data_IF_691814563038
#
_entry.id   IF_691814563038
#
_cell.length_a   1.000
_cell.length_b   1.000
_cell.length_c   1.000
_cell.angle_alpha   90.00
_cell.angle_beta   90.00
_cell.angle_gamma   90.00
#
_symmetry.space_group_name_H-M   'P 1'
#
loop_
_entity.id
_entity.type
_entity.pdbx_description
1 polymer ?
#
# COMPACT_ATOMS: atom_id res chain seq x y z
N UNK A 1 19.61 6.86 -2.99
CA UNK A 1 19.51 5.53 -2.29
C UNK A 1 19.45 4.87 -2.67
N UNK A 2 20.20 3.30 -2.14
CA UNK A 2 20.24 2.32 -3.04
C UNK A 2 18.85 1.40 -3.11
N UNK A 3 18.01 0.86 -4.44
CA UNK A 3 17.58 -0.07 -3.70
C UNK A 3 17.08 -1.34 -3.49
N UNK A 4 16.45 -1.36 -2.45
CA UNK A 4 16.41 -2.42 -1.24
C UNK A 4 15.57 -3.38 -1.60
N UNK A 5 15.91 -4.59 -2.03
CA UNK A 5 15.76 -5.79 -1.91
C UNK A 5 15.35 -6.73 -0.50
N UNK A 6 14.13 -5.88 0.02
CA UNK A 6 14.56 -6.77 1.43
C UNK A 6 12.89 -7.47 1.24
N UNK A 7 12.45 -8.32 2.37
CA UNK A 7 11.67 -8.92 2.54
C UNK A 7 10.34 -8.11 1.89
N UNK A 8 9.02 -9.02 1.47
CA UNK A 8 7.91 -8.08 1.65
C UNK A 8 7.56 -7.74 2.88
N UNK A 9 6.77 -6.01 2.72
CA UNK A 9 6.94 -5.44 3.73
C UNK A 9 5.44 -6.23 4.77
N UNK A 10 5.43 -6.63 5.54
CA UNK A 10 4.76 -7.24 6.33
C UNK A 10 3.67 -6.97 7.71
N UNK A 11 3.76 -5.06 8.24
CA UNK A 11 3.35 -4.51 8.32
C UNK A 11 2.82 -3.05 8.06
N UNK A 12 1.99 -2.47 8.53
CA UNK A 12 1.85 -1.14 7.61
C UNK A 12 2.83 -0.09 8.27
N UNK A 13 2.91 -0.28 9.83
CA UNK A 13 4.05 0.63 10.27
C UNK A 13 5.22 0.69 9.34
N UNK A 14 5.40 -0.04 8.81
CA UNK A 14 7.02 -0.61 7.88
C UNK A 14 6.69 0.39 6.86
N UNK A 15 5.72 0.94 5.98
CA UNK A 15 5.49 1.49 5.13
C UNK A 15 5.51 3.37 5.49
N UNK A 16 6.96 3.64 5.45
CA UNK A 16 7.20 4.86 5.61
C UNK A 16 6.15 6.21 4.66
N UNK A 17 5.52 7.42 5.50
CA UNK A 17 4.66 8.34 5.33
C UNK A 17 3.32 7.91 4.73
N UNK A 18 2.94 6.52 4.63
CA UNK A 18 1.81 6.54 3.27
C UNK A 18 0.81 5.65 4.14
N UNK A 19 0.33 5.78 6.02
CA UNK A 19 -0.69 5.71 6.78
C UNK A 19 -1.90 5.82 6.46
N UNK A 20 -1.98 6.80 5.56
CA UNK A 20 -3.13 7.62 5.33
C UNK A 20 -4.18 6.94 4.07
N UNK A 21 -2.49 6.74 3.06
CA UNK A 21 -3.39 5.91 1.62
C UNK A 21 -3.96 4.52 2.23
N UNK A 22 -3.34 3.88 3.36
CA UNK A 22 -3.47 2.37 4.00
C UNK A 22 -4.75 2.74 4.25
N UNK A 23 -5.83 3.78 4.97
CA UNK A 23 -6.50 3.82 5.88
C UNK A 23 -7.31 4.28 4.69
N UNK A 24 -7.47 4.70 3.62
CA UNK A 24 -8.06 5.09 2.82
C UNK A 24 -8.63 4.29 1.62
N UNK A 25 -7.81 3.30 1.09
CA UNK A 25 -7.57 1.93 0.69
C UNK A 25 -8.78 0.50 1.49
N UNK A 26 -8.20 0.68 2.95
CA UNK A 26 -9.58 -0.08 4.03
C UNK A 26 -10.60 0.49 3.72
N UNK A 27 -10.90 1.29 3.89
CA UNK A 27 -12.22 1.93 3.66
C UNK A 27 -13.52 1.93 2.74
N UNK A 28 -12.47 1.57 1.28
CA UNK A 28 -12.68 1.18 0.31
C UNK A 28 -13.21 0.09 0.16
N UNK A 29 -12.18 -0.76 0.47
CA UNK A 29 -12.58 -1.87 0.05
C UNK A 29 -13.58 -2.96 1.07
N UNK A 30 -13.71 -2.35 2.49
CA UNK A 30 -14.52 -2.63 3.42
C UNK A 30 -15.92 -2.28 3.46
N UNK A 31 -15.70 -1.00 2.93
CA UNK A 31 -17.36 -0.32 2.48
C UNK A 31 -18.27 -1.54 2.74
N UNK A 32 -19.19 -1.08 2.89
CA UNK A 32 -20.98 -2.06 3.14
C UNK A 32 -21.54 -2.68 1.42
N UNK A 33 -20.71 -1.35 0.56
CA UNK A 33 -20.37 -1.68 -1.17
C UNK A 33 -19.30 -1.17 -1.61
N UNK A 34 -18.27 -2.21 -1.80
CA UNK A 34 -16.82 -1.86 -1.95
C UNK A 34 -16.90 -1.32 -3.47
N UNK A 35 -15.68 -0.48 -3.50
CA UNK A 35 -15.75 0.21 -4.75
C UNK A 35 -14.27 -0.67 -5.60
N UNK A 36 -14.01 -0.08 -6.71
CA UNK A 36 -12.79 -0.42 -7.27
C UNK A 36 -11.95 0.81 -7.16
N UNK A 37 -10.70 0.07 -6.75
CA UNK A 37 -9.57 1.62 -6.31
C UNK A 37 -8.53 1.15 -7.39
N UNK A 38 -7.76 2.20 -7.36
CA UNK A 38 -6.64 2.15 -8.35
C UNK A 38 -5.25 3.16 -7.85
N UNK A 39 -4.18 2.54 -7.42
CA UNK A 39 -3.08 3.28 -6.97
C UNK A 39 -2.33 3.73 -8.04
N UNK A 40 -2.32 5.00 -7.75
CA UNK A 40 -1.40 5.36 -8.74
C UNK A 40 0.10 5.92 -8.06
N UNK A 41 1.06 5.64 -8.74
CA UNK A 41 2.80 5.44 -7.75
C UNK A 41 3.79 5.24 -8.83
N UNK A 42 4.58 6.43 -8.50
CA UNK A 42 5.95 6.23 -9.37
C UNK A 42 6.36 4.87 -9.19
N UNK A 43 7.41 4.17 -10.35
CA UNK A 43 8.09 3.22 -10.46
C UNK A 43 9.14 3.27 -9.06
N UNK A 44 9.10 1.94 -8.56
CA UNK A 44 9.64 1.42 -7.37
C UNK A 44 8.96 2.12 -5.90
N UNK A 45 8.12 2.96 -6.15
CA UNK A 45 7.45 3.37 -4.74
C UNK A 45 6.90 2.53 -3.69
N UNK A 46 6.85 1.18 -4.11
CA UNK A 46 6.52 0.25 -3.28
C UNK A 46 4.93 -0.34 -3.30
N UNK A 47 4.33 0.22 -4.17
CA UNK A 47 2.94 0.02 -4.91
C UNK A 47 2.97 -1.46 -5.05
N UNK A 48 3.79 -1.95 -5.39
CA UNK A 48 3.74 -3.56 -5.76
C UNK A 48 3.96 -4.33 -3.93
N UNK A 49 4.79 -3.94 -2.94
CA UNK A 49 4.82 -4.80 -2.28
C UNK A 49 3.23 -4.43 -0.85
N UNK A 50 3.16 -3.29 -0.92
CA UNK A 50 1.80 -2.82 -1.01
C UNK A 50 0.38 -3.45 -1.24
N UNK A 51 0.42 -3.98 -2.61
CA UNK A 51 -1.04 -4.45 -2.96
C UNK A 51 -0.53 -6.07 -2.06
N UNK A 52 0.83 -6.14 -1.61
CA UNK A 52 0.90 -7.55 -1.00
C UNK A 52 0.76 -7.70 0.53
N UNK A 53 0.20 -6.81 0.91
CA UNK A 53 0.02 -6.65 2.48
C UNK A 53 -1.09 -7.15 2.91
N UNK A 54 -2.22 -6.25 1.40
CA UNK A 54 -4.22 -6.08 1.80
C UNK A 54 -4.25 -7.38 1.47
#
# INVERSE_FOLDING_TARGET
>A
MPYIVGHPVQNPTDFYGRQRQISQLFEIINAVQPQSANIIALPHSGKTSFLRYI
#
